data_IF_382507954755
#
_entry.id   IF_382507954755
#
_cell.length_a   1.000
_cell.length_b   1.000
_cell.length_c   1.000
_cell.angle_alpha   90.00
_cell.angle_beta   90.00
_cell.angle_gamma   90.00
#
_symmetry.space_group_name_H-M   'P 1'
#
loop_
_entity.id
_entity.type
_entity.pdbx_description
1 polymer ?
#
# COMPACT_ATOMS: atom_id res chain seq x y z
N UNK A 1 4.55 -13.86 17.68
CA UNK A 1 4.01 -12.57 16.76
C UNK A 1 4.63 -11.65 17.77
N UNK A 2 5.73 -10.90 17.65
CA UNK A 2 6.19 -9.48 18.29
C UNK A 2 5.02 -8.51 18.02
N UNK A 3 4.58 -8.00 19.78
CA UNK A 3 3.38 -6.66 19.72
C UNK A 3 4.49 -5.87 19.57
N UNK A 4 3.62 -4.43 19.46
CA UNK A 4 4.75 -3.29 19.22
C UNK A 4 3.57 -2.11 20.48
N UNK A 5 4.23 -1.60 21.61
CA UNK A 5 3.34 -0.99 22.86
C UNK A 5 3.98 0.61 22.14
N UNK A 6 4.21 1.69 21.31
CA UNK A 6 4.52 2.46 21.00
C UNK A 6 3.87 3.03 19.76
N UNK A 7 3.20 4.51 19.67
CA UNK A 7 2.73 4.92 18.71
C UNK A 7 3.28 6.49 18.28
N UNK A 8 3.37 6.63 17.42
CA UNK A 8 3.48 8.50 16.95
C UNK A 8 2.04 9.00 16.88
N UNK A 9 2.78 10.31 17.38
CA UNK A 9 1.75 11.23 17.64
C UNK A 9 2.19 12.52 17.25
N UNK A 10 1.66 13.19 16.27
CA UNK A 10 2.07 14.57 15.12
C UNK A 10 1.49 15.65 15.36
N UNK A 11 1.79 16.39 16.34
CA UNK A 11 0.85 17.80 16.21
C UNK A 11 1.23 19.08 15.23
N UNK A 12 -0.02 18.88 14.97
CA UNK A 12 0.21 19.91 13.77
C UNK A 12 -0.44 21.48 14.45
N UNK A 13 0.18 22.43 14.60
CA UNK A 13 -0.61 23.61 14.85
C UNK A 13 -0.25 24.47 14.13
N UNK A 14 -1.01 25.69 13.41
CA UNK A 14 -0.41 26.56 12.61
C UNK A 14 0.69 27.53 13.00
N UNK A 15 1.27 28.15 12.35
CA UNK A 15 2.25 28.88 12.80
C UNK A 15 1.96 30.34 13.73
N UNK A 16 0.66 30.93 13.17
CA UNK A 16 0.10 31.51 14.18
C UNK A 16 -0.22 31.03 15.97
N UNK A 17 -0.73 29.82 15.88
CA UNK A 17 -0.99 29.36 16.71
C UNK A 17 0.65 29.24 17.84
N UNK A 18 1.61 28.87 17.36
CA UNK A 18 2.99 28.88 17.68
C UNK A 18 3.50 30.19 18.40
N UNK A 19 2.84 30.91 17.43
CA UNK A 19 3.51 31.99 18.17
C UNK A 19 2.72 32.43 19.16
N UNK A 20 1.42 32.46 19.51
CA UNK A 20 0.96 32.96 20.59
C UNK A 20 0.86 31.75 21.55
N UNK A 21 1.29 30.29 21.58
CA UNK A 21 1.61 30.10 22.85
C UNK A 21 2.59 30.29 22.84
N UNK A 22 4.08 31.26 22.45
CA UNK A 22 5.39 30.89 23.22
C UNK A 22 4.79 32.67 23.52
N UNK A 23 4.15 33.49 23.26
CA UNK A 23 3.62 34.59 24.07
C UNK A 23 3.32 34.06 25.55
N UNK A 24 2.51 33.02 25.49
CA UNK A 24 1.85 32.81 26.88
C UNK A 24 3.12 32.33 27.79
N UNK A 25 4.88 32.22 27.43
CA UNK A 25 5.59 31.63 28.11
C UNK A 25 6.12 32.75 29.10
N UNK A 26 7.08 32.81 29.99
CA UNK A 26 7.55 33.11 30.76
C UNK A 26 8.88 34.13 30.17
N UNK A 27 9.16 35.50 30.91
CA UNK A 27 10.09 36.35 29.72
C UNK A 27 10.93 35.61 29.40
N UNK A 28 11.81 34.87 30.07
CA UNK A 28 13.11 34.29 30.17
C UNK A 28 13.21 32.70 28.87
N UNK A 29 12.01 32.09 28.62
CA UNK A 29 11.63 31.24 28.01
C UNK A 29 11.22 31.32 26.56
N UNK A 30 11.04 32.43 26.10
CA UNK A 30 10.06 32.35 24.86
C UNK A 30 11.38 32.75 23.61
N UNK A 31 11.08 32.10 22.42
CA UNK A 31 11.81 31.96 21.24
C UNK A 31 11.59 32.94 20.47
N UNK A 32 12.69 33.81 19.58
CA UNK A 32 12.10 34.71 18.87
C UNK A 32 11.31 34.18 17.53
N UNK A 33 10.81 35.06 16.87
CA UNK A 33 9.77 34.33 15.83
C UNK A 33 10.54 34.22 14.31
N UNK A 34 12.01 34.68 14.22
CA UNK A 34 12.93 34.01 13.28
C UNK A 34 13.00 33.26 13.84
N UNK A 35 13.68 32.28 15.15
CA UNK A 35 13.63 31.18 15.29
C UNK A 35 12.19 29.92 14.89
N UNK A 36 11.24 30.42 15.51
CA UNK A 36 9.92 29.83 15.30
C UNK A 36 9.98 29.23 13.91
N UNK A 37 9.94 30.31 13.06
CA UNK A 37 10.15 30.41 11.31
C UNK A 37 11.46 29.74 10.71
N UNK A 38 12.14 29.23 11.46
CA UNK A 38 13.17 28.29 11.10
C UNK A 38 13.38 26.83 11.40
N UNK A 39 12.73 27.15 12.70
CA UNK A 39 12.33 25.40 13.10
C UNK A 39 11.01 24.66 12.27
N UNK A 40 10.24 25.71 11.57
CA UNK A 40 8.85 25.47 11.02
C UNK A 40 9.70 24.68 9.16
N UNK A 41 10.40 25.50 9.03
CA UNK A 41 11.18 25.15 7.99
C UNK A 41 11.55 23.63 7.70
N UNK A 42 12.82 23.76 8.25
CA UNK A 42 12.97 22.50 8.65
C UNK A 42 12.63 20.92 9.60
N UNK A 43 11.28 21.96 10.25
CA UNK A 43 10.71 20.32 10.22
C UNK A 43 10.32 19.46 8.85
N UNK A 44 10.40 17.99 9.87
CA UNK A 44 10.58 17.13 8.75
C UNK A 44 8.75 16.25 8.97
N UNK A 45 8.29 15.79 8.24
CA UNK A 45 6.46 15.27 8.77
C UNK A 45 7.05 13.86 8.75
N UNK A 46 6.52 13.19 9.88
CA UNK A 46 6.44 12.02 9.64
C UNK A 46 6.00 11.48 8.62
N UNK A 47 6.28 10.26 7.87
CA UNK A 47 5.63 9.68 7.20
C UNK A 47 4.82 7.93 7.03
N UNK A 48 3.66 8.11 7.44
CA UNK A 48 3.05 6.56 7.89
C UNK A 48 3.52 5.28 6.76
N UNK A 49 4.65 5.64 6.15
CA UNK A 49 5.25 4.25 4.95
C UNK A 49 6.57 3.87 5.81
N UNK A 50 6.75 4.90 6.76
CA UNK A 50 7.63 3.73 8.00
C UNK A 50 7.69 3.16 8.77
N UNK A 51 7.73 1.64 8.91
CA UNK A 51 7.47 1.11 9.83
C UNK A 51 7.69 1.06 11.30
N UNK A 52 8.84 2.13 11.84
CA UNK A 52 9.03 2.96 13.01
C UNK A 52 7.90 4.11 13.14
N UNK A 53 7.49 4.56 12.51
CA UNK A 53 6.20 6.01 12.56
C UNK A 53 4.88 4.99 12.19
N UNK A 54 4.63 3.52 12.33
CA UNK A 54 2.91 3.06 12.81
C UNK A 54 3.20 2.57 13.48
N UNK A 55 1.77 3.07 14.35
CA UNK A 55 0.72 3.81 13.63
C UNK A 55 1.01 5.67 14.02
N UNK A 56 0.59 6.44 12.94
CA UNK A 56 0.84 7.57 13.36
C UNK A 56 -0.77 8.34 13.42
N UNK A 57 -0.62 9.16 14.32
CA UNK A 57 -1.67 9.89 14.70
C UNK A 57 -1.84 11.55 15.13
N UNK A 58 -2.49 11.98 13.97
CA UNK A 58 -2.05 13.25 13.47
C UNK A 58 -3.23 14.36 14.22
N UNK A 59 -2.95 15.21 15.36
CA UNK A 59 -3.30 16.01 16.00
C UNK A 59 -3.49 17.09 15.67
N UNK A 60 -4.62 17.88 14.89
CA UNK A 60 -4.55 19.51 14.48
C UNK A 60 -4.58 20.62 15.77
N UNK A 61 -4.01 21.28 16.29
CA UNK A 61 -4.33 22.16 17.67
C UNK A 61 -4.74 23.67 16.52
N UNK A 62 -5.37 24.01 16.91
CA UNK A 62 -5.88 25.42 16.37
C UNK A 62 -7.18 25.78 16.26
N UNK A 63 -7.80 26.74 15.75
CA UNK A 63 -8.99 27.30 15.67
C UNK A 63 -9.93 26.24 15.44
N UNK A 64 -11.12 25.82 15.79
CA UNK A 64 -11.36 24.94 14.68
C UNK A 64 -12.41 25.35 13.45
N UNK A 65 -12.13 25.21 12.25
CA UNK A 65 -13.03 25.84 11.47
C UNK A 65 -14.44 25.11 11.39
N UNK A 66 -15.33 25.42 12.34
CA UNK A 66 -16.41 24.93 12.36
C UNK A 66 -16.80 24.90 10.61
N UNK A 67 -16.96 23.27 10.00
CA UNK A 67 -17.84 23.93 8.67
C UNK A 67 -18.86 25.16 8.84
N UNK A 68 -19.12 25.78 8.06
CA UNK A 68 -19.96 27.12 7.91
C UNK A 68 -20.77 26.18 7.33
N UNK A 69 -21.91 24.68 7.95
CA UNK A 69 -23.52 25.09 7.35
C UNK A 69 -23.87 26.00 6.78
N UNK A 70 -24.16 26.11 5.73
CA UNK A 70 -24.97 27.42 5.34
C UNK A 70 -26.41 27.90 5.76
N UNK A 71 -27.33 27.18 6.76
CA UNK A 71 -28.07 27.51 7.21
C UNK A 71 -28.01 28.26 8.78
N UNK A 72 -27.03 28.44 9.20
CA UNK A 72 -26.91 29.44 10.38
C UNK A 72 -26.19 30.59 9.79
N UNK A 73 -27.25 31.33 9.53
CA UNK A 73 -26.75 32.66 9.27
C UNK A 73 -26.75 33.73 10.41
N UNK A 74 -26.87 33.20 11.74
CA UNK A 74 -27.22 34.23 12.91
C UNK A 74 -26.26 33.68 14.41
N UNK A 75 -25.47 33.56 13.68
CA UNK A 75 -24.40 32.86 14.73
C UNK A 75 -22.50 34.49 14.60
N UNK A 76 -23.28 35.45 14.82
CA UNK A 76 -22.60 37.11 15.14
C UNK A 76 -22.36 36.70 16.60
N UNK A 77 -22.20 35.25 17.62
CA UNK A 77 -21.53 35.32 18.78
C UNK A 77 -19.95 35.11 18.48
N UNK A 78 -19.03 36.04 18.26
CA UNK A 78 -18.07 36.43 18.37
C UNK A 78 -17.26 35.92 19.95
N UNK A 79 -17.06 35.11 20.28
CA UNK A 79 -16.59 34.14 21.50
C UNK A 79 -15.68 34.90 21.87
N UNK A 80 -16.15 35.95 22.73
CA UNK A 80 -14.88 37.04 23.59
C UNK A 80 -14.43 36.49 24.79
N UNK A 81 -14.68 35.55 24.95
CA UNK A 81 -14.16 34.69 26.54
C UNK A 81 -13.21 33.55 26.31
N UNK A 82 -12.93 33.42 24.89
CA UNK A 82 -12.22 32.27 24.59
C UNK A 82 -11.28 32.73 23.42
N UNK A 83 -10.79 33.32 23.48
CA UNK A 83 -9.89 33.88 22.23
C UNK A 83 -8.90 32.77 21.20
N UNK A 84 -8.71 31.39 22.61
CA UNK A 84 -7.56 30.98 22.29
C UNK A 84 -7.75 29.36 21.51
N UNK A 85 -7.10 29.22 20.43
CA UNK A 85 -7.17 28.31 19.23
C UNK A 85 -6.80 26.90 20.49
N UNK A 86 -7.91 26.86 21.26
CA UNK A 86 -7.75 25.24 22.41
C UNK A 86 -8.68 24.02 21.93
N UNK A 87 -8.94 24.11 20.53
CA UNK A 87 -9.56 22.84 19.85
C UNK A 87 -8.50 22.04 19.57
N UNK A 88 -8.08 20.60 20.02
CA UNK A 88 -7.63 19.26 19.65
C UNK A 88 -8.45 18.36 19.73
N UNK A 89 -8.17 17.38 18.69
CA UNK A 89 -9.05 16.45 18.91
C UNK A 89 -8.39 15.35 18.91
N UNK A 90 -8.45 14.62 19.80
CA UNK A 90 -7.75 13.93 20.34
C UNK A 90 -8.39 11.98 20.09
N UNK A 91 -7.41 11.33 19.74
CA UNK A 91 -7.63 9.97 19.39
C UNK A 91 -8.31 9.38 20.90
N UNK A 92 -8.16 9.19 21.89
CA UNK A 92 -7.95 8.42 23.23
C UNK A 92 -8.05 7.03 23.66
N UNK A 93 -9.56 6.58 22.64
CA UNK A 93 -9.67 5.48 22.35
C UNK A 93 -8.75 4.37 21.65
N UNK A 94 -8.99 5.53 20.51
CA UNK A 94 -7.59 4.23 19.65
C UNK A 94 -6.31 4.37 20.20
N UNK A 95 -5.68 5.50 20.70
CA UNK A 95 -4.05 5.47 21.18
C UNK A 95 -4.12 4.72 22.24
N UNK A 96 -5.09 4.37 23.21
CA UNK A 96 -5.66 3.84 24.27
C UNK A 96 -5.41 2.13 23.84
N UNK A 97 -6.24 2.12 22.90
CA UNK A 97 -6.40 0.48 22.80
C UNK A 97 -4.74 -0.29 21.67
N UNK A 98 -4.02 0.82 20.48
CA UNK A 98 -3.08 0.43 20.42
C UNK A 98 -1.90 0.57 21.39
N UNK A 99 -1.88 1.20 22.44
CA UNK A 99 -0.65 1.26 23.82
C UNK A 99 -0.72 -0.10 24.59
N UNK A 100 -2.44 -0.76 24.74
CA UNK A 100 -2.38 -1.63 25.86
C UNK A 100 -2.66 -2.84 24.99
N UNK A 101 -3.48 -2.75 23.81
CA UNK A 101 -4.02 -4.25 23.13
C UNK A 101 -2.13 -4.63 22.43
N UNK A 102 -1.85 -3.95 21.71
CA UNK A 102 -1.19 -3.72 21.10
C UNK A 102 -0.72 -4.69 19.46
N UNK A 103 -0.40 -3.66 18.36
CA UNK A 103 -0.88 -4.35 17.43
C UNK A 103 0.00 -5.66 16.78
N UNK A 104 -0.50 -6.77 15.97
CA UNK A 104 0.16 -7.58 15.33
C UNK A 104 0.63 -6.70 14.19
N UNK A 105 2.36 -6.22 14.22
CA UNK A 105 2.91 -6.31 12.92
C UNK A 105 2.92 -7.39 12.01
N UNK A 106 2.65 -6.99 10.68
CA UNK A 106 2.66 -8.01 9.55
C UNK A 106 4.27 -7.68 9.19
N UNK A 107 4.53 -9.38 9.03
CA UNK A 107 5.73 -9.62 8.89
C UNK A 107 6.22 -8.98 7.13
N UNK A 108 7.12 -8.41 7.38
CA UNK A 108 7.79 -7.86 6.12
C UNK A 108 8.11 -9.11 5.15
N UNK A 109 8.61 -9.17 3.59
CA UNK A 109 8.80 -10.41 3.05
C UNK A 109 9.82 -10.54 3.15
N UNK A 110 10.97 -9.50 3.86
CA UNK A 110 12.45 -9.50 4.04
C UNK A 110 12.91 -10.57 5.67
N UNK A 111 11.79 -10.97 6.43
CA UNK A 111 11.62 -11.84 7.93
C UNK A 111 10.54 -13.28 7.25
N UNK A 112 10.49 -12.98 6.61
CA UNK A 112 9.37 -14.25 5.84
C UNK A 112 10.78 -15.52 5.57
N UNK A 113 10.53 -16.23 6.29
CA UNK A 113 11.12 -17.69 5.57
C UNK A 113 10.70 -17.89 4.72
N UNK A 114 11.70 -17.84 3.28
CA UNK A 114 11.39 -17.99 1.78
C UNK A 114 10.95 -19.71 2.41
N UNK A 115 10.04 -20.49 2.00
CA UNK A 115 9.88 -21.66 2.03
C UNK A 115 10.31 -22.29 1.20
N UNK A 116 11.48 -23.69 1.77
CA UNK A 116 12.09 -24.44 1.09
C UNK A 116 11.24 -24.88 -0.28
N UNK A 117 11.71 -23.84 -1.44
CA UNK A 117 11.13 -24.90 -2.67
C UNK A 117 10.81 -26.53 -3.00
N UNK A 118 9.58 -26.69 -2.96
CA UNK A 118 10.29 -28.67 -3.48
C UNK A 118 10.37 -28.87 -3.99
N UNK A 119 11.49 -29.99 -4.02
CA UNK A 119 12.69 -30.04 -5.04
C UNK A 119 12.30 -30.24 -6.78
N UNK A 120 11.37 -29.95 -7.14
CA UNK A 120 10.71 -30.33 -7.92
C UNK A 120 9.63 -29.17 -8.96
N UNK A 121 9.94 -28.13 -8.07
CA UNK A 121 8.54 -27.14 -8.30
C UNK A 121 9.10 -26.45 -9.68
N UNK A 122 10.41 -26.11 -9.78
CA UNK A 122 11.29 -25.42 -11.05
C UNK A 122 10.72 -26.23 -12.39
N UNK A 123 11.11 -27.69 -11.85
CA UNK A 123 11.08 -28.77 -13.48
C UNK A 123 9.65 -28.63 -13.59
N UNK A 124 8.66 -28.77 -12.73
CA UNK A 124 7.28 -29.10 -12.89
C UNK A 124 6.41 -27.30 -13.75
N UNK A 125 7.26 -26.38 -13.23
CA UNK A 125 6.77 -24.97 -13.90
C UNK A 125 7.08 -25.14 -15.39
N UNK A 126 8.64 -25.05 -15.13
CA UNK A 126 9.05 -25.18 -16.94
C UNK A 126 8.97 -26.54 -17.85
N UNK A 127 8.49 -27.21 -17.45
CA UNK A 127 7.50 -28.59 -17.93
C UNK A 127 6.23 -27.88 -18.31
N UNK A 128 5.05 -27.79 -17.76
CA UNK A 128 4.59 -27.01 -17.73
C UNK A 128 3.55 -26.04 -18.36
N UNK A 129 4.92 -25.14 -18.49
CA UNK A 129 5.01 -23.88 -18.94
C UNK A 129 5.54 -24.07 -20.75
N UNK A 130 6.16 -25.08 -21.39
CA UNK A 130 6.42 -25.67 -22.43
C UNK A 130 5.29 -26.90 -22.68
N UNK A 131 4.67 -26.95 -22.57
CA UNK A 131 3.72 -28.36 -22.85
C UNK A 131 2.78 -27.10 -23.41
N UNK A 132 2.22 -25.98 -22.44
CA UNK A 132 1.12 -24.95 -22.54
C UNK A 132 1.27 -24.47 -24.35
N UNK A 133 2.99 -23.97 -24.40
CA UNK A 133 3.42 -23.21 -25.48
C UNK A 133 3.10 -24.38 -26.49
N UNK A 134 3.38 -25.05 -26.43
CA UNK A 134 3.14 -26.15 -27.34
C UNK A 134 2.01 -26.53 -28.27
N UNK A 135 0.94 -26.72 -26.64
CA UNK A 135 -0.51 -26.60 -26.96
C UNK A 135 -0.90 -25.41 -28.07
N UNK A 136 -0.64 -24.02 -27.84
CA UNK A 136 -0.52 -22.84 -28.29
C UNK A 136 -0.55 -23.25 -29.41
N UNK A 137 0.64 -23.62 -30.05
CA UNK A 137 1.24 -23.42 -30.95
C UNK A 137 0.77 -24.69 -31.96
N UNK A 138 0.41 -25.40 -31.30
CA UNK A 138 -0.47 -26.29 -32.13
C UNK A 138 -2.12 -26.09 -32.36
N UNK A 139 -2.43 -25.61 -31.65
CA UNK A 139 -3.66 -25.03 -31.96
C UNK A 139 -3.69 -23.72 -32.59
N UNK A 140 -2.85 -22.98 -32.72
CA UNK A 140 -2.61 -21.77 -33.94
C UNK A 140 -2.54 -22.08 -35.61
N UNK A 141 -2.15 -23.29 -35.98
CA UNK A 141 -2.52 -23.78 -37.02
C UNK A 141 -3.86 -23.99 -37.20
N UNK A 142 -4.73 -24.28 -36.07
CA UNK A 142 -6.03 -24.64 -36.70
C UNK A 142 -6.90 -23.66 -36.35
N UNK A 143 -6.80 -22.72 -35.46
CA UNK A 143 -7.43 -21.45 -35.07
C UNK A 143 -8.22 -20.40 -35.66
N UNK A 144 -9.65 -19.80 -35.93
CA UNK A 144 -9.61 -19.09 -35.93
C UNK A 144 -9.74 -17.39 -35.09
N UNK A 145 -9.36 -16.07 -36.01
CA UNK A 145 -9.54 -14.72 -35.07
C UNK A 145 -10.37 -15.23 -34.43
N UNK A 146 -10.14 -14.85 -32.66
CA UNK A 146 -11.72 -14.53 -31.97
C UNK A 146 -11.82 -16.09 -31.35
N UNK A 147 -11.07 -17.34 -31.54
CA UNK A 147 -11.27 -18.17 -31.16
C UNK A 147 -10.64 -18.35 -29.48
N UNK A 148 -11.32 -19.11 -28.56
CA UNK A 148 -11.19 -19.32 -27.36
C UNK A 148 -10.48 -20.93 -26.99
N UNK A 149 -9.17 -20.78 -26.85
CA UNK A 149 -8.10 -22.21 -26.88
C UNK A 149 -8.05 -22.97 -25.87
N UNK A 150 -8.50 -23.94 -25.39
CA UNK A 150 -8.26 -24.43 -24.44
C UNK A 150 -7.36 -25.48 -24.25
N UNK A 151 -6.72 -24.81 -22.91
CA UNK A 151 -5.28 -25.31 -22.39
C UNK A 151 -5.52 -26.73 -21.61
N UNK A 152 -5.14 -27.83 -21.94
CA UNK A 152 -5.75 -29.16 -21.45
C UNK A 152 -4.55 -29.05 -19.94
N UNK A 153 -5.00 -28.81 -18.84
CA UNK A 153 -4.20 -28.67 -17.43
C UNK A 153 -5.21 -27.49 -16.58
N UNK A 154 -5.81 -26.33 -17.12
CA UNK A 154 -5.69 -25.38 -16.41
C UNK A 154 -7.22 -25.29 -16.25
N UNK A 155 -7.87 -25.87 -15.71
CA UNK A 155 -9.07 -26.28 -14.85
C UNK A 155 -10.41 -25.55 -15.62
N UNK A 156 -10.08 -24.95 -16.88
CA UNK A 156 -11.52 -24.23 -17.81
C UNK A 156 -10.88 -22.92 -18.00
N UNK A 157 -9.42 -22.48 -18.00
CA UNK A 157 -9.19 -21.28 -18.32
C UNK A 157 -8.79 -21.27 -19.86
N UNK A 158 -9.39 -20.34 -20.70
CA UNK A 158 -9.20 -20.20 -22.02
C UNK A 158 -8.21 -19.06 -22.63
N UNK A 159 -7.45 -19.56 -23.45
CA UNK A 159 -6.25 -18.10 -24.06
C UNK A 159 -7.64 -17.51 -25.42
N UNK A 160 -7.60 -16.31 -25.53
CA UNK A 160 -8.22 -15.65 -26.12
C UNK A 160 -7.39 -15.25 -27.83
N UNK A 161 -7.87 -15.82 -28.87
CA UNK A 161 -6.79 -16.20 -30.14
C UNK A 161 -7.12 -14.77 -30.68
N UNK A 162 -6.69 -14.02 -30.72
CA UNK A 162 -6.19 -12.40 -31.44
C UNK A 162 -5.76 -12.22 -32.43
N UNK A 163 -4.07 -12.81 -32.49
CA UNK A 163 -2.75 -13.03 -33.61
C UNK A 163 -2.58 -14.37 -33.68
N UNK A 164 -2.08 -14.06 -34.79
CA UNK A 164 -0.93 -15.03 -34.54
C UNK A 164 0.18 -14.97 -33.86
N UNK A 165 0.97 -15.69 -32.76
CA UNK A 165 2.04 -15.44 -32.38
C UNK A 165 3.36 -16.01 -32.90
N UNK A 166 4.89 -15.57 -32.86
CA UNK A 166 5.93 -16.20 -33.16
C UNK A 166 6.48 -17.25 -31.72
N UNK A 167 7.39 -18.23 -32.00
CA UNK A 167 7.72 -18.63 -31.10
C UNK A 167 8.44 -18.23 -30.26
N UNK A 168 9.41 -17.09 -30.56
CA UNK A 168 10.12 -16.07 -29.95
C UNK A 168 9.45 -15.41 -29.08
N UNK A 169 8.19 -15.02 -28.96
CA UNK A 169 7.10 -14.09 -28.50
C UNK A 169 7.02 -14.62 -27.34
N UNK A 170 6.37 -16.65 -27.78
CA UNK A 170 6.13 -17.11 -26.40
C UNK A 170 6.80 -17.16 -25.85
N UNK A 171 8.19 -17.44 -25.94
CA UNK A 171 9.24 -17.96 -25.21
C UNK A 171 9.74 -16.64 -24.51
N UNK A 172 9.74 -15.48 -24.74
CA UNK A 172 9.91 -14.08 -23.74
C UNK A 172 9.30 -14.09 -22.97
N UNK A 173 7.78 -14.44 -23.04
CA UNK A 173 6.73 -14.48 -21.94
C UNK A 173 7.13 -15.83 -21.17
N UNK A 174 7.29 -16.43 -21.64
CA UNK A 174 7.37 -17.52 -20.57
C UNK A 174 8.91 -17.74 -19.66
N UNK A 175 10.02 -16.62 -20.12
CA UNK A 175 10.89 -16.26 -19.05
C UNK A 175 10.35 -15.53 -18.49
N UNK A 176 9.81 -14.81 -18.77
CA UNK A 176 9.41 -13.66 -17.93
C UNK A 176 8.31 -14.20 -16.65
N UNK A 177 7.87 -14.94 -17.04
CA UNK A 177 6.94 -15.60 -16.03
C UNK A 177 7.66 -16.42 -14.96
N UNK A 178 8.16 -17.27 -15.64
CA UNK A 178 9.72 -18.07 -14.96
C UNK A 178 10.37 -17.32 -13.88
N UNK A 179 10.69 -16.25 -14.20
CA UNK A 179 11.05 -15.30 -13.47
C UNK A 179 10.45 -15.15 -12.35
N UNK A 180 9.33 -14.33 -12.59
CA UNK A 180 8.11 -13.86 -11.67
C UNK A 180 7.71 -15.05 -10.97
N UNK A 181 7.32 -16.31 -10.80
CA UNK A 181 7.12 -17.12 -10.40
C UNK A 181 8.15 -17.77 -9.75
N UNK A 182 9.54 -17.78 -10.00
CA UNK A 182 10.62 -17.84 -8.83
C UNK A 182 10.33 -17.24 -7.61
N UNK A 183 9.76 -16.02 -7.37
CA UNK A 183 9.47 -15.29 -6.06
C UNK A 183 8.52 -15.40 -5.52
N UNK A 184 7.59 -16.25 -5.99
CA UNK A 184 6.37 -16.78 -5.28
C UNK A 184 6.53 -17.92 -5.80
N UNK A 185 6.71 -18.97 -4.87
CA UNK A 185 6.61 -20.22 -5.37
C UNK A 185 5.54 -20.80 -5.11
N UNK A 186 4.43 -21.56 -6.05
CA UNK A 186 3.46 -22.02 -5.99
C UNK A 186 3.49 -23.80 -6.04
N UNK A 187 2.82 -24.48 -4.82
CA UNK A 187 2.79 -25.88 -4.85
C UNK A 187 2.24 -26.62 -5.87
N UNK A 188 1.09 -25.71 -6.18
CA UNK A 188 0.09 -26.56 -7.39
C UNK A 188 0.01 -26.31 -8.76
N UNK A 189 0.63 -27.93 -9.21
CA UNK A 189 0.45 -27.66 -11.12
C UNK A 189 -0.70 -26.86 -11.76
N UNK A 190 -1.87 -27.33 -11.15
CA UNK A 190 -2.92 -27.72 -11.95
C UNK A 190 -3.32 -25.51 -11.72
N UNK A 191 -2.92 -25.02 -10.39
CA UNK A 191 -2.57 -23.19 -10.27
C UNK A 191 -1.31 -22.76 -11.09
N UNK A 192 -0.16 -23.25 -11.34
CA UNK A 192 0.76 -23.12 -12.39
C UNK A 192 0.51 -22.43 -13.74
N UNK A 193 -0.61 -23.81 -14.34
CA UNK A 193 -1.05 -22.97 -15.59
C UNK A 193 -2.00 -22.25 -16.01
N UNK A 194 -3.35 -22.36 -14.42
CA UNK A 194 -4.10 -21.20 -15.09
C UNK A 194 -3.18 -19.82 -14.61
N UNK A 195 -2.41 -19.80 -13.73
CA UNK A 195 -1.39 -18.33 -13.59
C UNK A 195 -0.79 -18.12 -14.97
N UNK A 196 -0.23 -18.95 -16.06
CA UNK A 196 0.38 -18.68 -17.01
C UNK A 196 -0.89 -18.44 -18.22
N UNK A 197 -1.82 -19.22 -18.30
CA UNK A 197 -2.99 -18.60 -19.00
C UNK A 197 -3.79 -17.02 -18.67
N UNK A 198 -3.72 -16.54 -17.37
CA UNK A 198 -3.83 -15.83 -17.21
C UNK A 198 -2.87 -14.25 -17.39
N UNK A 199 -1.60 -15.27 -17.30
CA UNK A 199 -0.42 -14.21 -17.67
C UNK A 199 -0.43 -13.84 -18.85
N UNK A 200 -1.02 -14.86 -20.28
CA UNK A 200 -0.44 -14.62 -21.41
C UNK A 200 -1.85 -13.94 -21.78
N UNK A 201 -2.86 -14.31 -21.65
CA UNK A 201 -4.28 -13.35 -21.44
C UNK A 201 -4.11 -11.51 -21.28
N UNK A 202 -3.06 -11.53 -20.23
CA UNK A 202 -2.75 -9.64 -20.02
C UNK A 202 -2.07 -9.47 -20.65
N UNK A 203 -0.95 -10.22 -21.29
CA UNK A 203 0.08 -9.51 -22.27
C UNK A 203 -0.01 -9.76 -23.83
N UNK A 204 -1.16 -10.35 -23.99
CA UNK A 204 -1.23 -11.07 -25.29
C UNK A 204 -2.89 -10.04 -25.63
N UNK A 205 -3.15 -9.17 -24.88
CA UNK A 205 -4.16 -8.30 -25.36
C UNK A 205 -4.12 -7.41 -26.43
#
# INVERSE_FOLDING_TARGET
>A
MSKTTFCVIQCTPTKETCEWLNQQKPEGSQYSSAQISQLLQRYEVPDSKFRWEKPLFEIKVGRADRPCNENDLDDMSLDLEHLSPRFANIFDKEIVDWICNGTELTENQSTQVVPLAPTNFLHELDRSTQDTITVLLNAQRTAVRGQKIVIPGAGGSTVNFSKPRTVQELNRLRHQFVSMSKKNPTADNTKIVTMFVDFLNSNLR
#
